data_IF_832805927428
#
_entry.id   IF_832805927428
#
_cell.length_a   1.000
_cell.length_b   1.000
_cell.length_c   1.000
_cell.angle_alpha   90.00
_cell.angle_beta   90.00
_cell.angle_gamma   90.00
#
_symmetry.space_group_name_H-M   'P 1'
#
loop_
_entity.id
_entity.type
_entity.pdbx_description
1 polymer ?
#
# COMPACT_ATOMS: atom_id res chain seq x y z
N UNK A 1 -40.50 1.03 3.21
CA UNK A 1 -39.57 0.84 2.64
C UNK A 1 -38.52 1.34 3.82
N UNK A 2 -37.64 0.41 4.12
CA UNK A 2 -36.35 1.33 4.84
C UNK A 2 -34.94 1.25 3.26
N UNK A 3 -35.07 1.99 3.16
CA UNK A 3 -34.02 2.54 2.30
C UNK A 3 -32.87 2.50 3.17
N UNK A 4 -31.54 1.68 3.33
CA UNK A 4 -30.33 1.78 3.49
C UNK A 4 -29.80 2.40 2.92
N UNK A 5 -28.59 3.64 3.20
CA UNK A 5 -27.96 4.19 2.79
C UNK A 5 -26.75 3.18 2.01
N UNK A 6 -26.31 3.68 0.83
CA UNK A 6 -25.49 2.91 -0.22
C UNK A 6 -24.38 3.06 0.82
N UNK A 7 -23.33 1.62 0.80
CA UNK A 7 -21.98 1.54 1.57
C UNK A 7 -20.81 2.21 0.86
N UNK A 8 -20.39 3.18 1.71
CA UNK A 8 -19.45 3.92 1.26
C UNK A 8 -17.58 3.52 1.49
N UNK A 9 -17.49 3.19 0.25
CA UNK A 9 -15.86 2.50 0.11
C UNK A 9 -14.67 3.50 -0.19
N UNK A 10 -13.70 4.06 0.22
CA UNK A 10 -12.41 4.36 -0.26
C UNK A 10 -11.30 2.99 -0.62
N UNK A 11 -10.81 3.40 -1.81
CA UNK A 11 -9.79 2.17 -2.23
C UNK A 11 -8.09 3.15 -2.36
N UNK A 12 -7.30 2.24 -1.99
CA UNK A 12 -5.70 2.52 -1.21
C UNK A 12 -5.06 1.28 -2.62
N UNK A 13 -4.02 2.17 -3.13
CA UNK A 13 -3.54 1.48 -3.77
C UNK A 13 -2.29 2.00 -3.63
N UNK A 14 -1.36 0.55 -4.06
CA UNK A 14 0.29 0.50 -3.67
C UNK A 14 0.98 -0.56 -3.73
N UNK A 15 2.58 -0.44 -3.66
CA UNK A 15 3.62 -1.69 -4.06
C UNK A 15 3.46 -1.89 -2.49
N UNK A 16 3.42 -1.03 -1.46
CA UNK A 16 3.43 -1.18 -0.01
C UNK A 16 5.11 -2.63 0.34
N UNK A 17 5.91 -1.55 -0.23
CA UNK A 17 7.42 -2.58 0.09
C UNK A 17 8.44 -1.64 0.88
N UNK A 18 8.28 -2.49 2.54
CA UNK A 18 7.36 -2.73 2.83
C UNK A 18 5.83 -2.01 3.08
N UNK A 19 5.00 -2.59 4.04
CA UNK A 19 3.72 -1.94 4.55
C UNK A 19 4.27 -1.33 5.86
N UNK A 20 3.83 -0.03 5.94
CA UNK A 20 4.58 0.76 7.23
C UNK A 20 3.47 2.05 8.00
N UNK A 21 3.99 2.67 9.09
CA UNK A 21 2.73 3.30 9.74
C UNK A 21 1.89 4.24 8.88
N UNK A 22 2.71 4.70 8.16
CA UNK A 22 2.50 6.16 7.32
C UNK A 22 0.87 5.53 6.12
N UNK A 23 1.30 4.26 5.78
CA UNK A 23 0.29 3.28 4.95
C UNK A 23 -0.69 3.32 5.94
N UNK A 24 -0.68 2.59 6.92
CA UNK A 24 -1.55 2.33 8.08
C UNK A 24 -2.26 3.16 8.05
N UNK A 25 -2.00 4.28 8.61
CA UNK A 25 -2.52 5.93 8.97
C UNK A 25 -3.30 6.11 7.64
N UNK A 26 -3.02 6.36 6.70
CA UNK A 26 -4.12 6.40 5.33
C UNK A 26 -4.87 5.26 5.68
N UNK A 27 -4.82 4.14 6.04
CA UNK A 27 -6.08 3.34 5.55
C UNK A 27 -7.29 3.66 6.63
N UNK A 28 -6.81 3.91 8.04
CA UNK A 28 -6.99 4.31 8.82
C UNK A 28 -8.39 5.12 8.82
N UNK A 29 -7.74 6.81 7.74
CA UNK A 29 -8.52 7.58 8.03
C UNK A 29 -9.26 7.41 7.06
N UNK A 30 -9.22 6.56 5.80
CA UNK A 30 -10.77 6.05 5.11
C UNK A 30 -11.38 5.56 6.05
N UNK A 31 -11.26 4.25 6.83
CA UNK A 31 -12.17 4.28 7.71
C UNK A 31 -12.76 5.02 8.60
N UNK A 32 -12.04 6.24 9.03
CA UNK A 32 -12.92 7.57 9.46
C UNK A 32 -14.21 7.88 8.62
N UNK A 33 -13.75 8.25 7.29
CA UNK A 33 -14.92 9.07 6.34
C UNK A 33 -15.84 7.76 5.79
N UNK A 34 -15.20 6.72 5.69
CA UNK A 34 -15.54 5.62 4.54
C UNK A 34 -16.29 4.29 5.45
N UNK A 35 -17.25 3.75 5.40
CA UNK A 35 -17.74 1.88 6.06
C UNK A 35 -16.46 0.95 5.53
N UNK A 36 -15.86 1.09 4.76
CA UNK A 36 -15.01 0.30 4.07
C UNK A 36 -13.91 0.61 3.29
N UNK A 37 -12.78 -0.31 3.30
CA UNK A 37 -11.62 0.34 2.67
C UNK A 37 -11.27 -1.22 1.50
N UNK A 38 -10.82 -1.12 0.38
CA UNK A 38 -10.81 -2.08 -0.53
C UNK A 38 -9.07 -1.44 -0.71
N UNK A 39 -8.11 -2.43 -0.37
CA UNK A 39 -6.54 -2.13 -0.48
C UNK A 39 -5.72 -2.55 -2.09
N UNK A 40 -5.85 -2.22 -2.51
CA UNK A 40 -5.39 -2.96 -3.74
C UNK A 40 -3.89 -3.13 -3.96
N UNK A 41 -3.01 -4.01 -3.82
CA UNK A 41 -1.60 -4.51 -3.68
C UNK A 41 -1.52 -4.84 -5.15
N UNK A 42 -0.20 -4.06 -5.73
CA UNK A 42 0.23 -4.17 -6.78
C UNK A 42 1.18 -5.46 -6.54
N UNK A 43 1.47 -6.71 -7.52
CA UNK A 43 2.37 -7.60 -7.38
C UNK A 43 3.80 -6.68 -8.04
N UNK A 44 4.83 -7.58 -7.69
CA UNK A 44 5.61 -7.28 -8.49
C UNK A 44 6.99 -8.21 -8.15
N UNK A 45 7.49 -8.31 -9.30
CA UNK A 45 8.80 -9.13 -9.54
C UNK A 45 9.53 -8.79 -8.44
N UNK A 46 10.64 -10.11 -7.66
CA UNK A 46 11.04 -10.06 -6.17
C UNK A 46 12.04 -9.21 -6.97
N UNK A 47 12.87 -7.88 -6.03
CA UNK A 47 13.94 -7.35 -6.58
C UNK A 47 14.77 -6.15 -5.17
N UNK A 48 15.59 -6.08 -5.51
CA UNK A 48 15.88 -5.68 -4.39
C UNK A 48 14.85 -4.17 -3.54
N UNK A 49 14.40 -3.50 -4.76
CA UNK A 49 13.42 -2.06 -4.92
C UNK A 49 12.13 -2.75 -3.64
N UNK A 50 11.69 -4.07 -4.43
CA UNK A 50 10.67 -4.99 -4.01
C UNK A 50 10.78 -6.04 -3.35
N UNK A 51 11.38 -6.49 -2.02
CA UNK A 51 11.63 -7.47 -1.24
C UNK A 51 11.05 -8.23 -0.87
N UNK A 52 9.64 -8.28 -1.10
CA UNK A 52 8.60 -8.88 -0.01
C UNK A 52 8.39 -8.96 -1.81
N UNK A 53 7.21 -10.65 -1.89
CA UNK A 53 6.31 -10.83 -2.17
C UNK A 53 4.80 -10.44 -1.59
N UNK A 54 4.33 -10.91 -2.81
CA UNK A 54 2.90 -10.30 -2.64
C UNK A 54 2.05 -11.02 -1.03
N UNK A 55 2.64 -12.17 -0.86
CA UNK A 55 2.15 -12.54 0.36
C UNK A 55 2.00 -12.33 1.75
N UNK A 56 3.10 -12.10 1.68
CA UNK A 56 4.18 -11.15 3.07
C UNK A 56 3.68 -9.69 3.04
N UNK A 57 3.01 -8.91 2.15
CA UNK A 57 2.71 -7.32 1.99
C UNK A 57 1.35 -7.71 2.26
N UNK A 58 0.58 -8.50 1.66
CA UNK A 58 -0.78 -8.93 2.21
C UNK A 58 -0.91 -8.89 3.78
N UNK A 59 0.21 -10.32 4.27
CA UNK A 59 0.23 -10.46 5.49
C UNK A 59 0.37 -9.32 6.72
N UNK A 60 1.17 -8.64 6.42
CA UNK A 60 1.49 -7.05 7.02
C UNK A 60 0.61 -6.15 7.31
N UNK A 61 -0.31 -6.42 6.05
CA UNK A 61 -1.49 -5.40 5.70
C UNK A 61 -3.12 -6.08 6.81
N UNK A 62 -2.99 -7.71 6.86
CA UNK A 62 -3.61 -8.15 7.72
C UNK A 62 -3.34 -8.12 9.24
N UNK A 63 -2.45 -8.01 9.55
CA UNK A 63 -2.02 -7.91 11.09
C UNK A 63 -2.27 -6.55 11.33
N UNK A 64 -2.23 -5.42 10.63
CA UNK A 64 -2.65 -4.37 11.67
C UNK A 64 -4.35 -3.67 10.85
N UNK A 65 -5.02 -4.86 9.79
CA UNK A 65 -6.41 -4.68 9.76
C UNK A 65 -7.23 -6.08 9.86
N UNK A 66 -7.48 -6.74 10.99
CA UNK A 66 -7.70 -7.79 10.94
C UNK A 66 -9.03 -8.30 10.28
N UNK A 67 -10.19 -7.33 10.99
CA UNK A 67 -11.48 -7.50 10.21
C UNK A 67 -11.65 -7.04 8.91
N UNK A 68 -11.84 -8.14 8.24
CA UNK A 68 -12.59 -8.33 6.61
C UNK A 68 -13.89 -7.65 6.28
N UNK A 69 -14.51 -7.45 6.97
CA UNK A 69 -16.05 -6.67 6.58
C UNK A 69 -15.51 -5.16 6.58
N UNK A 70 -14.48 -4.84 7.12
CA UNK A 70 -13.72 -3.08 7.39
C UNK A 70 -12.26 -3.26 5.79
N UNK A 71 -11.45 -4.81 5.73
CA UNK A 71 -10.65 -4.09 4.86
C UNK A 71 -10.66 -5.61 3.81
N UNK A 72 -10.88 -5.28 2.41
CA UNK A 72 -10.74 -6.20 1.56
C UNK A 72 -9.56 -6.01 0.87
N UNK A 73 -8.48 -6.73 0.35
CA UNK A 73 -7.55 -6.73 0.21
C UNK A 73 -7.27 -7.72 -1.01
N UNK A 74 -7.22 -6.67 -2.56
CA UNK A 74 -7.61 -7.72 -3.83
C UNK A 74 -5.81 -7.16 -4.23
N UNK A 75 -5.23 -8.22 -4.85
CA UNK A 75 -4.12 -8.36 -5.84
C UNK A 75 -4.34 -8.30 -7.33
N UNK A 76 -3.54 -6.98 -7.47
CA UNK A 76 -3.45 -6.95 -8.90
C UNK A 76 -2.30 -7.28 -9.59
N UNK A 77 -2.44 -8.75 -10.54
CA UNK A 77 -1.39 -9.53 -11.00
C UNK A 77 -1.07 -9.23 -12.51
N UNK A 78 -0.17 -8.70 -13.08
CA UNK A 78 0.41 -8.71 -13.86
C UNK A 78 1.62 -8.97 -14.51
N UNK A 79 1.93 -10.80 -14.39
CA UNK A 79 3.24 -10.56 -14.81
C UNK A 79 4.13 -10.08 -15.85
N UNK A 80 5.29 -9.73 -15.73
CA UNK A 80 5.98 -9.05 -16.68
C UNK A 80 5.40 -7.71 -17.41
N UNK A 81 4.66 -7.32 -16.64
CA UNK A 81 4.15 -5.64 -17.06
C UNK A 81 4.83 -4.61 -16.77
N UNK A 82 4.78 -3.67 -16.94
CA UNK A 82 5.06 -1.98 -16.59
C UNK A 82 4.08 -1.55 -16.31
N UNK A 83 3.57 -2.11 -15.38
CA UNK A 83 2.26 -1.56 -15.46
C UNK A 83 2.31 -0.13 -14.46
N UNK A 84 1.65 0.88 -14.64
CA UNK A 84 1.31 2.18 -14.44
C UNK A 84 -0.05 2.61 -14.07
N UNK A 85 -0.45 3.57 -12.91
CA UNK A 85 -1.30 3.73 -12.17
C UNK A 85 -1.98 5.01 -12.79
N UNK A 86 -3.18 5.34 -13.35
CA UNK A 86 -3.92 6.50 -13.50
C UNK A 86 -5.18 6.82 -13.40
N UNK A 87 -4.89 8.29 -12.11
CA UNK A 87 -5.77 8.76 -12.19
C UNK A 87 -6.61 9.90 -12.52
N UNK A 88 -7.45 9.84 -13.46
CA UNK A 88 -8.29 10.90 -14.14
C UNK A 88 -8.92 12.02 -13.38
N UNK A 89 -9.09 13.26 -14.18
CA UNK A 89 -10.03 14.37 -13.51
C UNK A 89 -11.43 13.89 -13.26
N UNK A 90 -12.01 14.69 -12.29
CA UNK A 90 -13.07 14.17 -11.37
C UNK A 90 -13.82 12.72 -11.46
N UNK A 91 -12.96 11.95 -11.36
CA UNK A 91 -13.39 10.59 -10.60
C UNK A 91 -13.76 10.21 -9.59
N UNK A 92 -13.20 11.44 -8.59
CA UNK A 92 -13.57 11.29 -7.47
C UNK A 92 -12.86 10.85 -6.27
N UNK A 93 -11.53 11.26 -6.52
CA UNK A 93 -10.38 10.72 -5.36
C UNK A 93 -10.51 12.27 -4.41
N UNK A 94 -9.74 11.19 -3.02
CA UNK A 94 -9.48 12.31 -2.17
C UNK A 94 -7.77 12.62 -1.83
N UNK A 95 -7.07 13.62 -1.91
CA UNK A 95 -5.73 13.25 -1.06
C UNK A 95 -5.95 13.14 0.41
N UNK A 96 -4.97 11.84 1.11
CA UNK A 96 -4.80 12.38 2.27
C UNK A 96 -3.52 12.93 2.53
N UNK A 97 -3.64 13.71 3.15
CA UNK A 97 -2.78 14.27 4.54
C UNK A 97 -2.79 13.63 5.58
N UNK A 98 -1.32 13.81 5.95
CA UNK A 98 -0.69 13.12 7.08
C UNK A 98 -0.06 14.25 8.08
N UNK A 99 0.59 14.12 9.78
CA UNK A 99 1.34 14.74 10.06
C UNK A 99 2.55 14.51 9.36
N UNK A 100 3.12 15.87 9.75
CA UNK A 100 5.30 15.55 9.16
C UNK A 100 5.72 14.66 9.60
N UNK A 101 5.00 14.31 10.92
CA UNK A 101 5.96 12.89 11.40
C UNK A 101 6.03 11.87 10.53
N UNK A 102 4.44 11.76 10.47
CA UNK A 102 4.27 9.97 9.57
C UNK A 102 4.71 10.54 7.74
N UNK A 103 4.69 11.40 7.18
CA UNK A 103 5.33 11.86 5.93
C UNK A 103 6.83 11.55 5.84
N UNK A 104 6.77 11.80 6.86
CA UNK A 104 8.72 11.37 6.80
C UNK A 104 9.30 9.84 6.75
N UNK A 105 8.45 9.44 7.10
CA UNK A 105 8.14 7.69 7.25
C UNK A 105 8.32 6.99 5.63
N UNK A 106 9.82 6.85 5.29
CA UNK A 106 10.32 6.14 3.87
C UNK A 106 10.39 4.76 3.73
N UNK A 107 9.57 4.10 3.40
CA UNK A 107 9.50 2.79 2.79
C UNK A 107 11.07 2.55 2.30
N UNK A 108 11.66 3.76 1.60
CA UNK A 108 13.68 3.68 1.34
C UNK A 108 14.46 3.04 2.58
N UNK A 109 14.29 3.92 3.49
CA UNK A 109 14.71 4.12 4.43
C UNK A 109 14.73 2.65 5.51
N UNK A 110 13.72 2.56 5.39
CA UNK A 110 13.16 1.35 5.97
C UNK A 110 13.70 0.00 5.55
N UNK A 111 13.81 0.03 4.48
CA UNK A 111 14.38 -1.12 3.17
C UNK A 111 15.88 -1.19 3.62
N UNK A 112 16.66 -0.13 3.46
CA UNK A 112 18.22 0.33 3.74
C UNK A 112 18.20 -0.51 5.48
N UNK A 113 17.27 0.06 6.46
CA UNK A 113 17.84 -0.89 7.60
C UNK A 113 17.49 -2.15 7.58
N UNK A 114 16.47 -2.67 6.69
CA UNK A 114 16.43 -4.25 7.09
C UNK A 114 17.61 -4.64 6.01
N UNK A 115 18.05 -4.26 4.95
CA UNK A 115 19.49 -4.94 4.45
C UNK A 115 21.05 -4.53 5.52
N UNK A 116 20.95 -3.55 6.56
CA UNK A 116 22.13 -3.74 6.78
C UNK A 116 21.60 -4.76 8.11
N UNK A 117 20.50 -4.96 8.81
CA UNK A 117 20.55 -5.73 10.00
C UNK A 117 20.77 -7.36 9.43
N UNK A 118 20.15 -7.44 8.50
CA UNK A 118 20.18 -8.90 7.54
C UNK A 118 21.89 -9.20 7.10
N UNK A 119 23.15 -7.78 6.98
CA UNK A 119 24.05 -7.89 7.04
C UNK A 119 24.78 -7.55 5.29
N UNK A 120 23.42 -7.38 4.82
CA UNK A 120 23.52 -7.15 3.30
C UNK A 120 23.77 -5.57 2.84
N UNK A 121 24.29 -5.68 1.78
CA UNK A 121 24.49 -3.59 1.23
C UNK A 121 23.35 -3.96 0.56
N UNK A 122 22.57 -2.49 0.49
CA UNK A 122 21.20 -1.97 -0.31
C UNK A 122 22.02 -1.42 -1.39
N UNK A 123 21.49 -1.55 -2.42
CA UNK A 123 22.01 -1.19 -3.85
C UNK A 123 20.93 0.26 -3.70
N UNK A 124 21.59 1.20 -3.38
CA UNK A 124 20.83 2.94 -4.02
C UNK A 124 20.62 2.97 -5.38
N UNK A 125 21.09 2.30 -6.43
CA UNK A 125 20.22 2.04 -7.98
C UNK A 125 19.14 0.90 -7.96
N UNK A 126 18.75 -0.02 -6.91
CA UNK A 126 17.93 -1.03 -7.36
C UNK A 126 16.40 0.13 -7.98
N UNK A 127 15.53 1.24 -7.27
CA UNK A 127 14.77 2.21 -7.97
C UNK A 127 15.17 2.33 -9.62
N UNK A 128 15.92 2.02 -9.64
CA UNK A 128 16.57 2.23 -11.14
C UNK A 128 16.48 1.31 -12.05
N UNK A 129 16.88 0.09 -11.31
CA UNK A 129 16.71 -1.02 -11.85
C UNK A 129 15.71 -1.68 -12.65
N UNK A 130 14.48 -1.54 -11.68
CA UNK A 130 12.96 -2.21 -11.96
C UNK A 130 12.27 -0.75 -13.06
N UNK A 131 12.41 -1.28 -14.36
CA UNK A 131 10.92 -0.68 -14.86
C UNK A 131 10.34 -1.44 -15.00
#
# INVERSE_FOLDING_TARGET
MIVLDPMKTGIFIGRFQPFHDGHRKCVAKILEERDHCIILVRDTERTEKNPFDTAKRTAMIRAQFPDESQVSIVTISDPGADLSVYIGRDVGYELIQLDTQTEQISATDLRRKLYEEAGKEYDKNAPQKVR
#
